data_IF_295767316479
#
_entry.id   IF_295767316479
#
_cell.length_a   1.000
_cell.length_b   1.000
_cell.length_c   1.000
_cell.angle_alpha   90.00
_cell.angle_beta   90.00
_cell.angle_gamma   90.00
#
_symmetry.space_group_name_H-M   'P 1'
#
loop_
_entity.id
_entity.type
_entity.pdbx_description
1 polymer ?
#
# COMPACT_ATOMS: atom_id res chain seq x y z
N UNK A 1 10.96 67.10 13.59
CA UNK A 1 10.79 65.88 14.77
C UNK A 1 9.16 66.10 15.33
N UNK A 2 9.12 64.42 15.47
CA UNK A 2 8.09 63.93 15.41
C UNK A 2 7.21 64.41 16.92
N UNK A 3 5.75 65.27 16.75
CA UNK A 3 5.25 65.19 17.61
C UNK A 3 4.93 64.52 18.83
N UNK A 4 4.98 64.07 20.51
CA UNK A 4 4.21 63.35 21.68
C UNK A 4 3.30 62.81 20.99
N UNK A 5 2.14 63.53 20.16
CA UNK A 5 0.99 62.80 19.60
C UNK A 5 0.83 62.00 18.16
N UNK A 6 1.74 62.79 17.34
CA UNK A 6 2.03 61.76 16.36
C UNK A 6 2.53 59.97 16.91
N UNK A 7 3.52 60.40 17.31
CA UNK A 7 4.15 59.13 18.31
C UNK A 7 2.99 58.08 18.59
N UNK A 8 2.08 58.54 19.58
CA UNK A 8 1.18 57.88 20.78
C UNK A 8 -0.03 57.25 19.27
N UNK A 9 -0.13 58.10 18.28
CA UNK A 9 -1.34 57.39 17.05
C UNK A 9 -0.48 56.68 16.19
N UNK A 10 0.75 57.04 15.88
CA UNK A 10 1.27 55.82 15.01
C UNK A 10 2.14 54.53 16.00
N UNK A 11 2.00 54.74 17.24
CA UNK A 11 2.12 53.38 18.16
C UNK A 11 0.75 53.07 18.32
N UNK A 12 -0.47 53.41 17.90
CA UNK A 12 -1.62 52.93 18.45
C UNK A 12 -1.92 52.31 17.01
N UNK A 13 -2.06 52.62 15.72
CA UNK A 13 -2.10 52.32 14.12
C UNK A 13 -1.04 50.46 14.10
N UNK A 14 0.24 51.23 14.77
CA UNK A 14 1.22 50.03 14.84
C UNK A 14 0.74 48.37 15.46
N UNK A 15 0.37 48.77 16.81
CA UNK A 15 -0.35 47.99 17.51
C UNK A 15 -1.30 47.16 17.50
N UNK A 16 -2.28 48.11 16.16
CA UNK A 16 -3.33 47.62 16.30
C UNK A 16 -2.89 46.43 14.67
N UNK A 17 -2.49 47.42 13.94
CA UNK A 17 -1.91 46.60 12.57
C UNK A 17 -1.79 44.89 12.83
N UNK A 18 -0.65 44.80 14.35
CA UNK A 18 0.15 43.80 14.36
C UNK A 18 -0.88 42.87 15.18
N UNK A 19 -1.64 43.34 15.63
CA UNK A 19 -2.93 42.76 16.22
C UNK A 19 -3.69 42.01 15.25
N UNK A 20 -3.95 42.63 14.64
CA UNK A 20 -5.20 42.95 12.91
C UNK A 20 -4.21 41.12 12.49
N UNK A 21 -2.93 41.41 12.36
CA UNK A 21 -1.99 40.41 11.22
C UNK A 21 -2.15 38.94 12.21
N UNK A 22 -2.10 38.90 13.70
CA UNK A 22 -2.26 37.65 14.28
C UNK A 22 -3.40 37.35 14.03
N UNK A 23 -4.32 37.72 14.10
CA UNK A 23 -5.79 37.58 13.96
C UNK A 23 -6.55 37.16 12.46
N UNK A 24 -5.65 37.40 11.36
CA UNK A 24 -5.62 36.37 10.44
C UNK A 24 -5.40 34.73 10.53
N UNK A 25 -5.91 33.99 9.76
CA UNK A 25 -5.85 32.72 10.03
C UNK A 25 -5.22 31.97 8.99
N UNK A 26 -4.02 32.59 8.91
CA UNK A 26 -3.18 32.17 7.58
C UNK A 26 -3.10 31.11 7.88
N UNK A 27 -3.01 29.83 8.85
CA UNK A 27 -3.14 28.39 9.04
C UNK A 27 -4.39 28.02 8.39
N UNK A 28 -5.68 28.53 8.37
CA UNK A 28 -6.94 27.89 7.81
C UNK A 28 -6.83 27.89 6.35
N UNK A 29 -6.08 28.57 5.68
CA UNK A 29 -5.81 28.99 4.29
C UNK A 29 -4.86 28.20 3.80
N UNK A 30 -3.58 27.50 4.27
CA UNK A 30 -2.85 26.54 4.33
C UNK A 30 -2.87 25.15 4.29
N UNK A 31 -4.00 24.70 4.97
CA UNK A 31 -4.07 23.35 4.38
C UNK A 31 -5.40 22.95 3.34
N UNK A 32 -4.72 22.48 2.16
CA UNK A 32 -5.53 20.99 1.86
C UNK A 32 -4.93 20.07 1.99
N UNK A 33 -5.63 19.22 2.99
CA UNK A 33 -5.04 17.61 3.52
C UNK A 33 -4.59 17.11 2.39
N UNK A 34 -3.56 16.82 1.83
CA UNK A 34 -3.07 16.07 1.20
C UNK A 34 -3.06 14.66 1.93
N UNK A 35 -4.07 13.87 1.46
CA UNK A 35 -3.66 12.26 2.06
C UNK A 35 -3.41 11.71 0.71
N UNK A 36 -1.75 11.76 0.96
CA UNK A 36 -1.03 10.56 0.42
C UNK A 36 -1.44 8.94 0.70
N UNK A 37 -1.62 8.00 -0.53
CA UNK A 37 -2.08 6.79 -0.49
C UNK A 37 -0.90 5.80 -1.01
N UNK A 38 -0.36 5.05 -0.33
CA UNK A 38 0.74 4.04 -1.87
C UNK A 38 0.34 3.07 -1.85
N UNK A 39 0.28 2.42 -2.91
CA UNK A 39 -0.44 1.44 -3.70
C UNK A 39 0.72 0.43 -3.83
N UNK A 40 0.59 -0.85 -3.10
CA UNK A 40 1.50 -1.94 -3.65
C UNK A 40 0.54 -2.65 -4.22
N UNK A 41 1.17 -3.49 -5.74
CA UNK A 41 0.23 -4.37 -6.10
C UNK A 41 1.38 -5.39 -6.75
N UNK A 42 0.81 -6.88 -6.50
CA UNK A 42 1.26 -7.99 -7.52
C UNK A 42 0.29 -8.53 -8.20
N UNK A 43 1.12 -9.40 -9.35
CA UNK A 43 0.36 -9.90 -10.30
C UNK A 43 0.93 -11.12 -10.97
N UNK A 44 0.15 -12.51 -11.14
CA UNK A 44 0.72 -13.51 -12.28
C UNK A 44 2.01 -13.94 -11.24
N UNK A 45 2.02 -13.96 -10.13
CA UNK A 45 3.29 -14.32 -9.02
C UNK A 45 3.05 -16.25 -9.31
N UNK A 46 2.10 -16.82 -10.03
CA UNK A 46 2.35 -18.00 -10.20
C UNK A 46 2.92 -18.79 -9.77
N UNK A 47 2.56 -19.22 -7.84
CA UNK A 47 2.97 -20.17 -7.28
C UNK A 47 4.39 -20.07 -6.68
N UNK A 48 5.04 -18.87 -7.27
CA UNK A 48 6.50 -18.54 -6.80
C UNK A 48 6.75 -18.47 -5.59
N UNK A 49 6.76 -19.10 -4.74
CA UNK A 49 7.32 -19.45 -3.63
C UNK A 49 8.82 -18.87 -3.22
N UNK A 50 9.55 -19.69 -3.59
CA UNK A 50 11.23 -19.02 -3.80
C UNK A 50 11.27 -18.29 -4.79
N UNK A 51 12.62 -17.75 -4.71
CA UNK A 51 13.47 -17.25 -6.02
C UNK A 51 13.37 -18.35 -6.61
N UNK A 52 13.99 -17.55 -8.01
CA UNK A 52 13.94 -18.48 -9.59
C UNK A 52 15.55 -18.77 -8.96
N UNK A 53 15.85 -19.79 -9.65
CA UNK A 53 17.12 -20.41 -9.56
C UNK A 53 18.28 -19.49 -10.05
N UNK A 54 19.85 -19.42 -9.44
CA UNK A 54 20.67 -18.67 -10.01
C UNK A 54 21.18 -19.31 -11.22
N UNK A 55 20.68 -20.06 -12.17
CA UNK A 55 20.72 -20.69 -13.36
C UNK A 55 19.24 -19.90 -14.43
N UNK A 56 18.53 -19.32 -13.92
CA UNK A 56 17.11 -18.92 -14.46
C UNK A 56 17.82 -17.95 -15.44
N UNK A 57 17.26 -18.26 -16.70
CA UNK A 57 18.22 -17.27 -18.07
C UNK A 57 17.97 -16.05 -17.98
N UNK A 58 16.26 -15.34 -17.06
CA UNK A 58 15.97 -13.94 -16.97
C UNK A 58 16.03 -13.28 -16.03
N UNK A 59 15.84 -14.46 -14.96
CA UNK A 59 15.39 -13.03 -13.53
C UNK A 59 16.37 -14.18 -12.34
N UNK A 60 18.15 -14.59 -12.35
CA UNK A 60 18.56 -15.56 -11.65
C UNK A 60 18.35 -14.42 -10.30
N UNK A 61 17.41 -15.68 -9.16
CA UNK A 61 18.11 -15.33 -7.60
C UNK A 61 17.13 -14.11 -7.15
N UNK A 62 15.82 -13.57 -8.54
CA UNK A 62 15.08 -12.65 -7.80
C UNK A 62 13.80 -13.16 -7.99
N UNK A 63 13.03 -12.45 -7.19
CA UNK A 63 11.66 -12.79 -6.55
C UNK A 63 11.48 -13.69 -5.35
N UNK A 64 10.42 -14.56 -5.27
CA UNK A 64 10.48 -14.97 -3.97
C UNK A 64 9.76 -14.33 -2.89
N UNK A 65 8.98 -15.08 -1.73
CA UNK A 65 7.67 -14.70 -1.32
C UNK A 65 8.54 -14.04 -0.09
N UNK A 66 9.69 -14.56 0.68
CA UNK A 66 9.95 -13.59 2.19
C UNK A 66 10.71 -12.43 1.63
N UNK A 67 11.59 -12.54 0.71
CA UNK A 67 11.94 -10.90 -0.46
C UNK A 67 10.65 -10.49 -0.30
N UNK A 68 9.86 -10.42 -1.13
CA UNK A 68 8.49 -9.66 -0.94
C UNK A 68 7.76 -9.19 0.23
N UNK A 69 7.77 -10.05 1.40
CA UNK A 69 6.94 -9.68 2.37
C UNK A 69 8.47 -8.90 3.27
N UNK A 70 9.70 -9.02 3.31
CA UNK A 70 10.36 -8.07 4.16
C UNK A 70 10.76 -6.57 3.57
N UNK A 71 9.93 -6.52 2.05
CA UNK A 71 9.91 -5.35 0.98
C UNK A 71 8.75 -4.72 1.56
N UNK A 72 7.37 -5.45 1.41
CA UNK A 72 6.18 -5.11 2.10
C UNK A 72 6.17 -4.48 3.48
N UNK A 73 6.82 -4.96 4.43
CA UNK A 73 7.25 -4.74 5.61
C UNK A 73 7.75 -3.54 5.65
N UNK A 74 9.06 -2.91 4.78
CA UNK A 74 9.69 -2.33 5.07
C UNK A 74 8.98 -0.76 4.29
N UNK A 75 8.06 -0.83 3.33
CA UNK A 75 7.29 -0.09 3.38
C UNK A 75 6.07 0.39 4.17
N UNK A 76 4.91 -0.50 4.68
CA UNK A 76 4.23 -0.24 5.94
C UNK A 76 4.96 0.24 6.85
N UNK A 77 6.24 0.15 7.31
CA UNK A 77 7.00 1.01 8.44
C UNK A 77 7.64 2.39 7.92
N UNK A 78 7.20 2.59 6.67
CA UNK A 78 7.65 3.93 6.46
C UNK A 78 6.56 4.75 5.69
N UNK A 79 5.22 4.22 5.66
CA UNK A 79 4.38 4.98 4.86
C UNK A 79 3.11 5.04 5.47
N UNK A 80 1.83 5.38 5.71
CA UNK A 80 1.10 5.64 6.67
C UNK A 80 -0.26 5.14 6.17
N UNK A 81 -0.48 5.38 4.85
CA UNK A 81 -1.94 4.80 4.20
C UNK A 81 -1.55 3.90 3.30
N UNK A 82 -1.11 2.26 3.09
CA UNK A 82 -0.88 1.67 2.25
C UNK A 82 -1.80 0.70 1.98
N UNK A 83 -1.78 0.43 0.48
CA UNK A 83 -2.56 -0.80 0.39
C UNK A 83 -2.22 -1.86 -0.76
N UNK A 84 -2.13 -3.11 -0.23
CA UNK A 84 -1.58 -4.21 -0.78
C UNK A 84 -2.33 -4.81 -1.89
N UNK A 85 -2.32 -4.70 -2.44
CA UNK A 85 -3.35 -5.27 -4.09
C UNK A 85 -2.85 -6.75 -4.94
N UNK A 86 -3.55 -7.52 -5.11
CA UNK A 86 -3.37 -8.89 -5.84
C UNK A 86 -4.05 -8.94 -7.29
N UNK A 87 -3.49 -8.47 -8.52
CA UNK A 87 -4.54 -8.69 -9.72
C UNK A 87 -4.75 -10.02 -10.00
N UNK A 88 -4.43 -11.19 -9.71
CA UNK A 88 -5.09 -12.75 -9.65
C UNK A 88 -4.03 -13.09 -10.81
N UNK A 89 -4.07 -14.59 -10.90
CA UNK A 89 -3.11 -15.69 -10.90
C UNK A 89 -2.07 -15.85 -10.07
N UNK A 90 -2.49 -15.81 -9.08
CA UNK A 90 -1.49 -16.35 -8.06
C UNK A 90 -1.26 -17.40 -7.69
N UNK A 91 -2.22 -18.46 -8.49
CA UNK A 91 -2.02 -20.07 -8.26
C UNK A 91 -1.59 -20.20 -9.46
N UNK A 92 -0.95 -21.72 -9.63
CA UNK A 92 -0.39 -22.41 -10.84
C UNK A 92 1.10 -22.02 -11.32
N UNK A 93 1.98 -23.04 -11.38
CA UNK A 93 3.20 -22.35 -12.25
C UNK A 93 4.48 -22.92 -11.47
N UNK A 94 4.58 -23.40 -10.56
CA UNK A 94 5.69 -24.59 -9.02
C UNK A 94 4.68 -25.52 -8.84
N UNK A 95 5.83 -26.59 -8.43
CA UNK A 95 5.31 -27.83 -8.10
C UNK A 95 4.37 -27.04 -6.46
N UNK A 96 4.74 -26.11 -5.75
CA UNK A 96 4.00 -26.37 -4.65
C UNK A 96 2.77 -26.22 -4.94
N UNK A 97 1.62 -25.33 -5.78
CA UNK A 97 0.41 -25.27 -6.22
C UNK A 97 0.19 -26.78 -6.49
N UNK A 98 0.77 -28.00 -7.06
CA UNK A 98 0.59 -29.18 -7.71
C UNK A 98 0.19 -29.60 -5.93
N UNK A 99 0.91 -29.70 -5.16
CA UNK A 99 1.23 -30.32 -3.76
C UNK A 99 0.33 -29.82 -2.56
N UNK A 100 0.32 -28.38 -2.91
CA UNK A 100 -0.85 -27.86 -1.95
C UNK A 100 -2.19 -27.31 -2.38
N UNK A 101 -2.13 -27.30 -3.12
CA UNK A 101 -3.73 -26.74 -4.14
C UNK A 101 -4.05 -26.18 -4.30
N UNK A 102 -3.09 -24.28 -4.07
CA UNK A 102 -3.96 -23.53 -3.83
C UNK A 102 -3.34 -22.89 -1.66
N UNK A 103 -3.45 -23.83 -1.30
CA UNK A 103 -3.56 -23.23 0.81
C UNK A 103 -2.74 -22.25 1.00
N UNK A 104 -1.08 -23.04 0.23
CA UNK A 104 0.04 -21.97 0.98
C UNK A 104 -0.10 -20.79 0.23
N UNK A 105 -0.03 -20.50 -0.80
CA UNK A 105 -0.40 -18.92 -1.42
C UNK A 105 -1.39 -18.07 -0.61
N UNK A 106 -2.54 -18.82 -0.62
CA UNK A 106 -3.04 -17.48 0.57
C UNK A 106 -3.17 -17.56 1.77
N UNK A 107 -2.70 -18.73 2.32
CA UNK A 107 -1.77 -18.10 3.50
C UNK A 107 -0.76 -17.22 3.67
N UNK A 108 0.01 -17.46 2.57
CA UNK A 108 0.90 -16.36 2.22
C UNK A 108 0.86 -14.87 2.41
N UNK A 109 -0.33 -14.75 1.42
CA UNK A 109 -0.44 -13.60 1.14
C UNK A 109 -1.54 -13.15 2.43
N UNK A 110 -2.48 -13.53 2.86
CA UNK A 110 -2.43 -13.52 4.06
C UNK A 110 -1.55 -12.91 5.41
N UNK A 111 -0.75 -13.78 5.87
CA UNK A 111 0.46 -13.20 6.20
C UNK A 111 1.00 -12.12 6.05
N UNK A 112 1.47 -11.98 4.61
CA UNK A 112 1.69 -10.35 4.43
C UNK A 112 0.84 -9.06 4.24
N UNK A 113 -0.55 -9.96 4.72
CA UNK A 113 -1.34 -8.64 4.93
C UNK A 113 -2.10 -7.58 3.75
N UNK A 114 -2.64 -9.08 2.48
CA UNK A 114 -2.77 -8.58 1.57
C UNK A 114 -4.38 -7.62 1.88
N UNK A 115 -4.59 -6.25 1.12
CA UNK A 115 -5.73 -6.26 1.98
C UNK A 115 -7.14 -6.21 0.38
N UNK A 116 -7.08 -6.64 -0.86
CA UNK A 116 -7.78 -7.15 -1.47
C UNK A 116 -6.95 -7.76 -2.77
N UNK A 117 -7.52 -8.86 -2.98
CA UNK A 117 -7.32 -9.80 -4.52
C UNK A 117 -8.55 -9.55 -5.48
N UNK A 118 -7.87 -9.81 -6.82
CA UNK A 118 -8.79 -10.18 -8.31
C UNK A 118 -8.45 -11.55 -8.09
N UNK A 119 -9.59 -12.20 -9.66
CA UNK A 119 -8.99 -13.56 -9.83
C UNK A 119 -8.52 -14.25 -11.01
N UNK A 120 -7.73 -14.30 -11.62
CA UNK A 120 -6.89 -14.40 -12.74
C UNK A 120 -7.70 -15.89 -13.43
N UNK A 121 -7.36 -16.75 -14.57
CA UNK A 121 -7.63 -17.16 -15.49
C UNK A 121 -7.12 -18.74 -14.26
N UNK A 122 -5.99 -18.54 -13.96
CA UNK A 122 -5.32 -19.77 -13.55
C UNK A 122 -5.51 -20.41 -12.23
N UNK A 123 -6.84 -19.28 -11.58
CA UNK A 123 -6.80 -19.54 -10.04
C UNK A 123 -8.10 -20.28 -9.86
N UNK A 124 -8.97 -21.08 -11.68
CA UNK A 124 -9.69 -21.78 -12.00
C UNK A 124 -9.07 -22.98 -11.99
N UNK A 125 -7.78 -23.57 -12.09
CA UNK A 125 -7.03 -24.87 -12.76
C UNK A 125 -7.57 -25.85 -11.93
N UNK A 126 -7.49 -25.88 -10.43
CA UNK A 126 -8.02 -27.24 -10.17
C UNK A 126 -9.66 -27.17 -9.99
N UNK A 127 -10.32 -26.34 -10.83
CA UNK A 127 -11.59 -26.12 -11.00
C UNK A 127 -12.15 -25.31 -9.72
N UNK A 128 -13.85 -24.58 -9.88
CA UNK A 128 -14.24 -24.29 -8.85
C UNK A 128 -14.16 -25.12 -7.34
N UNK A 129 -14.29 -26.22 -7.49
CA UNK A 129 -14.19 -27.18 -6.44
C UNK A 129 -13.14 -26.58 -5.47
N UNK A 130 -11.87 -26.37 -6.07
CA UNK A 130 -10.20 -26.37 -5.93
C UNK A 130 -10.26 -25.28 -5.28
N UNK A 131 -10.75 -24.10 -5.73
CA UNK A 131 -10.90 -22.44 -5.34
C UNK A 131 -11.22 -22.43 -4.25
N UNK A 132 -12.84 -23.00 -4.27
CA UNK A 132 -13.54 -22.69 -2.72
C UNK A 132 -13.14 -23.53 -1.99
N UNK A 133 -12.33 -24.75 -2.16
CA UNK A 133 -11.76 -25.26 -1.20
C UNK A 133 -10.57 -24.33 -0.25
N UNK A 134 -10.04 -23.55 -0.93
CA UNK A 134 -8.85 -22.88 -0.34
C UNK A 134 -8.99 -21.32 -0.06
N UNK A 135 -10.16 -20.63 -0.40
CA UNK A 135 -10.60 -19.38 0.04
C UNK A 135 -10.68 -19.17 1.59
N UNK A 136 -10.71 -20.23 2.26
CA UNK A 136 -11.06 -19.94 3.99
C UNK A 136 -9.55 -19.41 4.60
N UNK A 137 -8.79 -19.80 3.43
CA UNK A 137 -7.38 -19.43 4.01
C UNK A 137 -6.86 -17.99 4.02
N UNK A 138 -7.51 -16.88 2.67
CA UNK A 138 -7.37 -16.00 2.47
C UNK A 138 -8.05 -15.00 3.82
N UNK A 139 -7.20 -14.22 4.12
CA UNK A 139 -8.17 -13.41 5.34
C UNK A 139 -8.04 -11.90 4.55
N UNK A 140 -8.47 -11.65 3.34
CA UNK A 140 -8.58 -10.55 2.52
C UNK A 140 -10.21 -10.82 1.66
N UNK A 141 -10.58 -10.14 1.17
CA UNK A 141 -11.80 -10.01 0.17
C UNK A 141 -11.43 -10.27 -1.10
N UNK A 142 -11.86 -10.92 -2.15
CA UNK A 142 -12.07 -11.11 -3.84
C UNK A 142 -13.13 -10.27 -4.27
N UNK A 143 -12.35 -9.64 -5.32
CA UNK A 143 -13.45 -8.72 -6.04
C UNK A 143 -13.14 -8.96 -7.31
N UNK A 144 -14.41 -8.94 -7.84
CA UNK A 144 -14.77 -9.75 -9.30
C UNK A 144 -16.08 -9.18 -9.57
N UNK A 145 -16.21 -8.39 -10.94
CA UNK A 145 -17.34 -7.53 -10.89
C UNK A 145 -17.98 -7.82 -12.66
#
# INVERSE_FOLDING_TARGET
MSSRREFIRQSLYGGAGFALMNAFPFDALASEDVTRITILHTNDVHSRIEPFPLTDPKWPGLGGIARRAALIKKIREQEKHVLLLDAGDFFQGTPYFNLYGGELELKLMSEMGYDAGTLGNHDFDNGISGLVKQMPHASFPFLCA
#
